data_IF_050147917565
#
_entry.id   IF_050147917565
#
_cell.length_a   1.000
_cell.length_b   1.000
_cell.length_c   1.000
_cell.angle_alpha   90.00
_cell.angle_beta   90.00
_cell.angle_gamma   90.00
#
_symmetry.space_group_name_H-M   'P 1'
#
loop_
_entity.id
_entity.type
_entity.pdbx_description
1 polymer ?
#
# COMPACT_ATOMS: atom_id res chain seq x y z
N UNK A 1 8.29 -22.05 11.33
CA UNK A 1 6.76 -22.48 10.99
C UNK A 1 6.10 -20.96 11.23
N UNK A 2 5.26 -20.49 10.15
CA UNK A 2 4.22 -19.23 10.89
C UNK A 2 3.42 -19.05 11.81
N UNK A 3 3.57 -18.31 12.85
CA UNK A 3 2.22 -17.94 13.80
C UNK A 3 1.31 -18.44 13.15
N UNK A 4 0.28 -17.75 11.82
CA UNK A 4 -0.76 -18.40 11.25
C UNK A 4 -0.80 -19.52 11.36
N UNK A 5 0.16 -20.47 11.14
CA UNK A 5 0.10 -21.86 10.75
C UNK A 5 -0.20 -22.64 11.77
N UNK A 6 0.64 -22.15 13.10
CA UNK A 6 0.46 -22.78 14.45
C UNK A 6 -1.40 -22.58 14.72
N UNK A 7 -1.71 -21.51 14.92
CA UNK A 7 -3.10 -21.15 14.91
C UNK A 7 -4.02 -22.19 14.21
N UNK A 8 -4.25 -22.14 13.12
CA UNK A 8 -4.61 -22.98 11.91
C UNK A 8 -4.08 -24.89 12.69
N UNK A 9 -3.36 -25.27 12.74
CA UNK A 9 -2.72 -26.41 13.61
C UNK A 9 -3.94 -26.49 14.94
N UNK A 10 -3.47 -25.90 15.60
CA UNK A 10 -4.85 -25.66 17.09
C UNK A 10 -6.18 -26.45 16.84
N UNK A 11 -6.76 -25.10 15.92
CA UNK A 11 -8.01 -25.61 15.45
C UNK A 11 -8.38 -26.36 14.79
N UNK A 12 -7.47 -27.15 13.42
CA UNK A 12 -7.66 -28.12 12.99
C UNK A 12 -7.63 -29.46 13.68
N UNK A 13 -6.92 -29.66 14.92
CA UNK A 13 -6.69 -30.71 16.01
C UNK A 13 -7.76 -30.94 16.42
N UNK A 14 -8.71 -29.44 17.15
CA UNK A 14 -10.02 -29.53 17.75
C UNK A 14 -11.29 -29.06 16.58
N UNK A 15 -12.64 -30.20 17.71
CA UNK A 15 -13.39 -30.28 16.82
C UNK A 15 -14.54 -29.25 16.75
N UNK A 16 -13.86 -28.54 18.01
CA UNK A 16 -14.71 -27.44 18.89
C UNK A 16 -14.06 -25.72 18.47
N UNK A 17 -15.05 -25.04 18.02
CA UNK A 17 -14.64 -23.82 18.34
C UNK A 17 -13.67 -23.10 20.15
N UNK A 18 -12.83 -22.59 19.48
CA UNK A 18 -11.78 -22.70 20.75
C UNK A 18 -12.12 -20.98 20.65
N UNK A 19 -11.75 -20.30 22.14
CA UNK A 19 -11.55 -19.06 22.67
C UNK A 19 -10.52 -18.47 22.85
N UNK A 20 -10.09 -17.32 21.94
CA UNK A 20 -8.62 -16.66 22.44
C UNK A 20 -7.76 -17.29 23.34
N UNK A 21 -8.42 -17.07 24.20
CA UNK A 21 -7.70 -17.76 26.01
C UNK A 21 -7.09 -19.22 25.63
N UNK A 22 -8.00 -19.96 25.25
CA UNK A 22 -8.05 -21.37 24.83
C UNK A 22 -6.70 -21.75 24.10
N UNK A 23 -6.73 -21.15 22.67
CA UNK A 23 -5.88 -21.00 21.89
C UNK A 23 -4.49 -20.29 22.29
N UNK A 24 -4.66 -19.24 23.19
CA UNK A 24 -3.24 -18.97 23.79
C UNK A 24 -2.68 -19.98 24.68
N UNK A 25 -3.77 -20.57 25.44
CA UNK A 25 -2.66 -22.11 26.34
C UNK A 25 -2.47 -22.70 25.60
N UNK A 26 -2.75 -23.38 24.57
CA UNK A 26 -2.49 -24.24 23.63
C UNK A 26 -1.20 -24.07 23.01
N UNK A 27 -0.78 -22.63 22.66
CA UNK A 27 0.37 -22.38 21.91
C UNK A 27 1.42 -22.48 23.04
N UNK A 28 1.01 -22.15 24.20
CA UNK A 28 2.20 -22.04 25.48
C UNK A 28 2.46 -23.71 25.74
N UNK A 29 1.80 -24.64 25.48
CA UNK A 29 2.17 -26.04 25.91
C UNK A 29 2.53 -26.24 24.92
N UNK A 30 2.01 -26.37 23.34
CA UNK A 30 2.19 -27.34 22.22
C UNK A 30 3.85 -26.47 21.17
N UNK A 31 3.30 -25.14 21.32
CA UNK A 31 4.29 -24.54 20.66
C UNK A 31 5.34 -22.76 21.27
N UNK A 32 5.87 -23.38 22.45
CA UNK A 32 6.43 -22.56 23.23
C UNK A 32 7.61 -21.06 22.38
N UNK A 33 7.99 -21.81 21.49
CA UNK A 33 8.86 -20.72 20.27
C UNK A 33 7.88 -19.69 19.91
N UNK A 34 6.79 -19.70 20.16
CA UNK A 34 5.82 -18.33 19.68
C UNK A 34 5.03 -17.62 21.06
N UNK A 35 5.51 -18.12 21.89
CA UNK A 35 5.34 -17.42 23.38
C UNK A 35 7.00 -16.96 23.78
N UNK A 36 6.31 -15.72 24.26
CA UNK A 36 7.93 -14.69 25.15
C UNK A 36 8.63 -14.44 23.75
N UNK A 37 7.85 -14.07 22.51
CA UNK A 37 9.43 -13.83 21.49
C UNK A 37 9.72 -12.32 21.58
N UNK A 38 10.50 -12.16 20.93
CA UNK A 38 11.55 -11.04 21.08
C UNK A 38 10.03 -9.46 20.69
N UNK A 39 9.19 -9.64 19.81
CA UNK A 39 7.91 -9.01 19.57
C UNK A 39 7.15 -8.78 21.02
N UNK A 40 6.98 -9.62 21.49
CA UNK A 40 6.42 -9.75 22.88
C UNK A 40 6.99 -8.87 24.10
N UNK A 41 8.11 -9.25 24.20
CA UNK A 41 8.94 -8.17 24.87
C UNK A 41 9.34 -6.98 24.64
N UNK A 42 9.25 -6.67 23.94
CA UNK A 42 9.23 -5.16 23.67
C UNK A 42 8.20 -4.49 23.37
N UNK A 43 6.96 -5.04 22.96
CA UNK A 43 5.78 -4.51 23.38
C UNK A 43 5.18 -4.16 25.01
N UNK A 44 5.68 -5.00 25.60
CA UNK A 44 5.53 -5.50 27.08
C UNK A 44 6.43 -4.28 27.36
N UNK A 45 8.11 -3.90 27.18
CA UNK A 45 8.45 -2.89 27.53
C UNK A 45 8.54 -1.66 26.92
N UNK A 46 7.65 -1.51 26.17
CA UNK A 46 7.06 -0.21 25.67
C UNK A 46 5.50 0.02 26.47
N UNK A 47 4.67 -0.60 27.62
CA UNK A 47 4.20 -0.40 27.60
C UNK A 47 2.54 -0.77 27.10
N UNK A 48 3.02 -1.25 26.02
CA UNK A 48 1.98 -1.46 25.41
C UNK A 48 0.53 -2.44 25.62
N UNK A 49 1.28 -3.65 26.24
CA UNK A 49 0.51 -4.49 26.94
C UNK A 49 1.36 -4.80 28.49
N UNK A 50 0.35 -5.50 29.71
CA UNK A 50 0.51 -5.66 31.02
C UNK A 50 1.21 -6.46 31.00
N UNK A 51 1.77 -7.39 30.22
CA UNK A 51 2.41 -8.62 30.63
C UNK A 51 2.59 -9.77 29.05
N UNK A 52 3.47 -10.64 28.81
CA UNK A 52 3.29 -11.34 27.99
C UNK A 52 1.90 -12.05 27.18
N UNK A 53 1.24 -12.55 28.24
CA UNK A 53 -0.01 -13.02 28.03
C UNK A 53 -1.11 -12.29 27.00
N UNK A 54 -1.34 -11.30 27.73
CA UNK A 54 -1.64 -10.19 27.04
C UNK A 54 -1.21 -9.55 25.39
N UNK A 55 0.09 -10.21 25.22
CA UNK A 55 0.64 -9.38 23.84
C UNK A 55 0.66 -10.57 23.10
N UNK A 56 0.37 -11.87 23.84
CA UNK A 56 0.35 -13.31 22.86
C UNK A 56 -1.48 -13.09 22.29
N UNK A 57 -2.60 -13.08 22.97
CA UNK A 57 -4.13 -12.66 22.81
C UNK A 57 -4.50 -11.25 22.35
N UNK A 58 -3.08 -10.28 21.59
CA UNK A 58 -3.49 -9.18 20.89
C UNK A 58 -2.91 -10.04 19.96
N UNK A 59 -1.93 -10.52 19.73
CA UNK A 59 -1.58 -11.59 18.38
C UNK A 59 -2.68 -12.35 17.86
N UNK A 60 -3.09 -12.80 18.70
CA UNK A 60 -4.11 -14.05 18.17
C UNK A 60 -5.61 -13.09 17.43
N UNK A 61 -5.87 -11.77 18.42
CA UNK A 61 -7.28 -10.76 18.23
C UNK A 61 -6.65 -10.31 16.62
N UNK A 62 -5.53 -10.10 16.71
CA UNK A 62 -5.08 -9.46 15.13
C UNK A 62 -4.97 -10.15 14.17
N UNK A 63 -4.45 -11.37 14.51
CA UNK A 63 -4.75 -12.61 13.06
C UNK A 63 -6.22 -12.82 12.96
N UNK A 64 -6.56 -13.43 13.66
CA UNK A 64 -8.48 -13.66 13.84
C UNK A 64 -9.12 -12.80 12.73
N UNK A 65 -8.99 -11.61 13.81
CA UNK A 65 -9.62 -10.39 12.85
C UNK A 65 -9.30 -10.05 11.44
N UNK A 66 -8.25 -10.27 10.98
CA UNK A 66 -7.97 -9.79 10.04
C UNK A 66 -7.52 -10.59 8.75
N UNK A 67 -7.61 -11.98 9.44
CA UNK A 67 -7.45 -13.52 8.22
C UNK A 67 -9.04 -13.83 7.88
N UNK A 68 -9.15 -13.57 6.37
CA UNK A 68 -10.72 -14.83 6.17
C UNK A 68 -10.44 -16.73 6.36
N UNK A 69 -9.43 -17.04 6.89
CA UNK A 69 -9.12 -18.13 7.36
C UNK A 69 -9.94 -18.97 8.74
N UNK A 70 -10.22 -17.61 9.41
CA UNK A 70 -10.63 -17.91 10.81
C UNK A 70 -12.20 -17.33 10.74
N UNK A 71 -13.21 -18.14 10.95
CA UNK A 71 -14.62 -17.80 11.44
C UNK A 71 -14.20 -17.21 12.75
N UNK A 72 -14.51 -15.72 13.56
CA UNK A 72 -14.91 -15.29 14.41
C UNK A 72 -16.17 -15.40 15.15
N UNK A 73 -17.13 -15.87 15.80
CA UNK A 73 -18.40 -16.28 16.38
C UNK A 73 -18.52 -14.89 17.43
N UNK A 74 -18.69 -13.69 17.40
CA UNK A 74 -19.11 -12.98 18.27
C UNK A 74 -20.56 -12.59 18.86
N UNK A 75 -21.28 -13.72 18.57
CA UNK A 75 -22.36 -13.04 19.73
C UNK A 75 -22.12 -14.60 21.25
N UNK A 76 -21.30 -14.78 21.40
CA UNK A 76 -20.60 -15.37 22.35
C UNK A 76 -19.64 -14.42 22.99
N UNK A 77 -19.26 -14.71 24.19
CA UNK A 77 -18.13 -13.77 25.22
C UNK A 77 -17.72 -15.29 26.29
N UNK A 78 -15.97 -15.24 26.04
CA UNK A 78 -15.66 -14.09 24.81
C UNK A 78 -15.99 -15.17 23.71
N UNK A 79 -15.44 -14.54 22.88
CA UNK A 79 -15.55 -15.19 21.53
C UNK A 79 -14.86 -16.49 20.43
N UNK A 80 -15.81 -16.63 20.06
CA UNK A 80 -15.05 -18.44 19.68
C UNK A 80 -14.99 -18.14 18.50
N UNK A 81 -13.50 -18.80 17.94
CA UNK A 81 -12.67 -18.91 16.81
C UNK A 81 -12.90 -20.51 16.35
N UNK A 82 -13.26 -20.90 14.60
CA UNK A 82 -13.06 -21.86 13.84
C UNK A 82 -12.29 -21.65 12.68
N UNK A 83 -11.99 -22.43 11.96
CA UNK A 83 -11.75 -22.22 10.13
C UNK A 83 -12.89 -22.25 9.86
N UNK A 84 -13.06 -21.63 8.92
CA UNK A 84 -14.07 -21.37 7.57
C UNK A 84 -14.35 -22.35 6.92
N UNK A 85 -15.84 -22.51 6.86
CA UNK A 85 -16.11 -23.61 6.27
C UNK A 85 -14.92 -24.19 4.88
N UNK A 86 -14.72 -23.35 4.12
CA UNK A 86 -13.96 -23.64 2.98
C UNK A 86 -12.78 -24.54 3.62
N UNK A 87 -12.18 -24.75 4.51
CA UNK A 87 -10.93 -24.95 5.12
C UNK A 87 -11.07 -26.55 5.76
N UNK A 88 -12.52 -26.13 6.91
CA UNK A 88 -12.62 -27.73 7.12
C UNK A 88 -12.96 -28.98 5.95
N UNK A 89 -13.80 -28.60 4.73
CA UNK A 89 -13.62 -29.39 3.32
C UNK A 89 -11.88 -29.70 3.15
N UNK A 90 -11.75 -29.07 2.80
CA UNK A 90 -10.05 -29.46 2.43
C UNK A 90 -9.46 -30.29 3.37
N UNK A 91 -8.87 -30.22 4.91
CA UNK A 91 -9.05 -30.96 5.55
C UNK A 91 -9.21 -32.43 5.72
N UNK A 92 -10.78 -32.20 5.44
CA UNK A 92 -11.38 -33.66 5.91
C UNK A 92 -11.14 -34.69 4.50
N UNK A 93 -11.02 -34.30 3.45
CA UNK A 93 -10.64 -35.03 1.95
C UNK A 93 -8.68 -35.39 2.27
N UNK A 94 -8.34 -34.99 3.16
CA UNK A 94 -6.81 -35.50 2.91
C UNK A 94 -6.68 -36.82 4.15
N UNK A 95 -7.93 -37.54 4.31
CA UNK A 95 -7.27 -39.12 4.94
C UNK A 95 -7.93 -40.04 3.38
N UNK A 96 -6.81 -40.07 2.56
CA UNK A 96 -6.86 -41.03 1.62
C UNK A 96 -6.71 -40.72 -0.06
N UNK A 97 -5.70 -41.01 -0.41
CA UNK A 97 -5.35 -41.15 -1.81
C UNK A 97 -4.23 -39.96 -2.26
N UNK A 98 -3.00 -40.31 -2.66
CA UNK A 98 -2.07 -40.25 -3.35
C UNK A 98 -2.47 -39.49 -4.75
N UNK A 99 -2.85 -38.09 -5.00
CA UNK A 99 -2.60 -37.34 -5.86
C UNK A 99 -1.85 -36.32 -5.95
N UNK A 100 -0.42 -36.09 -6.61
CA UNK A 100 0.17 -34.63 -6.77
C UNK A 100 -0.73 -33.83 -7.00
N UNK A 101 0.28 -32.51 -6.40
CA UNK A 101 -0.03 -31.06 -6.35
C UNK A 101 -0.81 -30.31 -7.73
N UNK A 102 -2.16 -30.21 -7.57
CA UNK A 102 -2.85 -29.21 -8.28
C UNK A 102 -3.19 -27.95 -7.80
N UNK A 103 -1.87 -27.06 -8.00
CA UNK A 103 -1.58 -25.57 -7.70
C UNK A 103 -3.51 -25.04 -8.24
N UNK A 104 -3.81 -24.56 -6.91
CA UNK A 104 -4.99 -24.05 -7.14
C UNK A 104 -5.80 -22.72 -5.95
N UNK A 105 -5.21 -21.75 -7.05
CA UNK A 105 -4.60 -19.85 -6.42
C UNK A 105 -5.81 -20.15 -5.66
N UNK A 106 -5.57 -19.43 -4.45
CA UNK A 106 -5.94 -18.41 -3.59
C UNK A 106 -6.78 -17.39 -4.68
N UNK A 107 -8.44 -17.75 -4.62
CA UNK A 107 -9.30 -16.12 -4.56
C UNK A 107 -8.97 -15.15 -4.17
N UNK A 108 -7.95 -14.90 -4.37
CA UNK A 108 -7.73 -12.94 -3.70
C UNK A 108 -9.11 -12.14 -4.05
N UNK A 109 -10.22 -11.65 -3.02
CA UNK A 109 -10.85 -10.80 -3.41
C UNK A 109 -10.34 -9.57 -4.46
N UNK A 110 -10.68 -10.20 -5.64
CA UNK A 110 -10.09 -9.12 -6.53
C UNK A 110 -10.92 -7.82 -6.46
N UNK A 111 -9.78 -6.58 -6.27
CA UNK A 111 -10.71 -5.36 -6.15
C UNK A 111 -11.10 -4.67 -7.77
N UNK A 112 -11.84 -5.29 -8.06
CA UNK A 112 -11.94 -4.67 -9.24
C UNK A 112 -12.78 -3.53 -9.54
N UNK A 113 -12.16 -2.58 -9.81
CA UNK A 113 -12.10 -0.96 -9.98
C UNK A 113 -12.82 -0.57 -10.93
N UNK A 114 -13.59 -1.46 -11.96
CA UNK A 114 -14.18 -1.22 -13.19
C UNK A 114 -15.36 0.04 -12.48
N UNK A 115 -15.82 0.37 -11.56
CA UNK A 115 -17.15 1.31 -11.32
C UNK A 115 -16.25 2.48 -11.54
N UNK A 116 -15.46 2.79 -10.13
CA UNK A 116 -14.22 3.46 -10.36
C UNK A 116 -13.51 4.20 -11.62
N UNK A 117 -13.28 3.25 -12.40
CA UNK A 117 -12.68 3.87 -13.71
C UNK A 117 -13.85 4.25 -14.37
N UNK A 118 -15.40 3.88 -14.53
CA UNK A 118 -16.27 4.33 -15.22
C UNK A 118 -16.73 5.86 -14.62
N UNK A 119 -17.04 5.73 -13.44
CA UNK A 119 -17.09 7.33 -12.56
C UNK A 119 -15.87 7.82 -12.77
N UNK A 120 -14.37 7.85 -13.19
CA UNK A 120 -13.56 9.08 -13.27
C UNK A 120 -13.73 9.23 -14.66
N UNK A 121 -13.84 8.13 -15.84
CA UNK A 121 -14.10 8.30 -17.03
C UNK A 121 -15.34 9.42 -17.73
N UNK A 122 -16.48 9.40 -16.77
CA UNK A 122 -17.85 9.61 -17.09
C UNK A 122 -18.02 11.32 -16.59
N UNK A 123 -17.18 11.70 -15.53
CA UNK A 123 -16.72 12.66 -14.97
C UNK A 123 -15.34 13.59 -15.46
N UNK A 124 -15.08 13.02 -16.01
CA UNK A 124 -13.45 13.99 -15.70
C UNK A 124 -13.36 15.05 -16.08
N UNK A 125 -14.59 15.79 -17.12
CA UNK A 125 -14.40 17.29 -16.82
C UNK A 125 -15.23 17.80 -15.53
N UNK A 126 -15.95 17.39 -15.30
CA UNK A 126 -16.40 18.15 -13.66
C UNK A 126 -15.62 17.74 -12.77
N UNK A 127 -14.74 16.97 -12.37
CA UNK A 127 -13.93 16.47 -11.70
C UNK A 127 -13.05 17.23 -11.61
N UNK A 128 -12.14 17.16 -13.07
CA UNK A 128 -10.95 18.56 -13.27
C UNK A 128 -11.39 19.81 -12.97
N UNK A 129 -12.60 20.53 -13.20
CA UNK A 129 -13.33 21.49 -12.81
C UNK A 129 -13.32 21.75 -11.35
N UNK A 130 -13.88 20.63 -10.80
CA UNK A 130 -13.93 20.71 -9.47
C UNK A 130 -12.42 20.97 -8.46
N UNK A 131 -11.56 20.52 -9.09
CA UNK A 131 -10.19 20.25 -8.47
C UNK A 131 -9.34 21.46 -8.73
N UNK A 132 -9.33 22.38 -9.76
CA UNK A 132 -8.95 23.32 -10.02
C UNK A 132 -9.76 24.76 -9.41
N UNK A 133 -10.99 24.38 -9.42
CA UNK A 133 -11.87 25.73 -8.62
C UNK A 133 -11.27 26.02 -6.87
N UNK A 134 -11.41 24.73 -6.50
CA UNK A 134 -11.23 24.44 -5.21
C UNK A 134 -9.86 24.87 -4.48
N UNK A 135 -8.57 25.19 -5.35
CA UNK A 135 -7.83 26.35 -5.57
C UNK A 135 -7.01 25.28 -3.60
N UNK A 136 -6.73 24.31 -3.44
CA UNK A 136 -6.22 23.55 -1.93
C UNK A 136 -5.60 23.65 -2.16
N UNK A 137 -4.15 23.33 -3.07
CA UNK A 137 -2.99 22.75 -2.98
C UNK A 137 -2.11 24.27 -4.36
N UNK A 138 -1.77 25.16 -3.52
CA UNK A 138 -1.17 26.17 -4.03
C UNK A 138 0.02 26.72 -2.70
N UNK A 139 0.95 27.63 -3.43
CA UNK A 139 2.15 28.08 -2.59
C UNK A 139 3.44 26.92 -2.88
N UNK A 140 4.48 26.71 -1.71
CA UNK A 140 5.07 25.68 -2.13
C UNK A 140 5.09 24.18 -2.32
N UNK A 141 3.96 23.84 -2.54
CA UNK A 141 3.42 22.29 -2.88
C UNK A 141 3.32 22.37 -4.36
N UNK A 142 3.45 22.99 -4.89
CA UNK A 142 3.25 23.12 -6.44
C UNK A 142 4.05 23.71 -6.80
N UNK A 143 5.13 24.59 -6.36
CA UNK A 143 6.57 25.11 -6.62
C UNK A 143 7.30 24.17 -6.29
N UNK A 144 7.59 23.05 -5.28
CA UNK A 144 8.38 21.90 -5.37
C UNK A 144 8.37 21.05 -6.11
N UNK A 145 7.04 20.95 -6.07
CA UNK A 145 6.38 19.91 -7.46
C UNK A 145 7.03 19.80 -8.95
N UNK A 146 6.95 21.21 -9.26
CA UNK A 146 7.42 21.20 -10.41
C UNK A 146 8.92 21.65 -10.35
N UNK A 147 9.49 22.21 -9.44
CA UNK A 147 11.07 22.13 -9.81
C UNK A 147 11.69 20.80 -9.59
N UNK A 148 11.07 19.93 -8.65
CA UNK A 148 11.15 18.05 -8.92
C UNK A 148 11.14 17.94 -9.67
N UNK A 149 9.67 17.96 -10.83
CA UNK A 149 10.05 17.57 -11.75
C UNK A 149 10.73 17.91 -13.28
N UNK A 150 10.70 19.55 -12.70
CA UNK A 150 12.28 19.84 -13.75
C UNK A 150 13.65 19.11 -13.67
N UNK A 151 14.30 18.87 -12.80
CA UNK A 151 15.23 18.46 -12.55
C UNK A 151 15.65 16.80 -12.87
N UNK A 152 14.61 16.17 -12.62
CA UNK A 152 13.89 14.52 -12.88
C UNK A 152 15.25 14.19 -13.44
N UNK A 153 15.76 14.50 -14.45
CA UNK A 153 16.70 14.22 -15.36
C UNK A 153 18.26 13.49 -15.05
N UNK A 154 18.56 14.32 -13.18
CA UNK A 154 19.73 13.69 -12.92
C UNK A 154 19.33 13.26 -11.95
N UNK A 155 18.63 12.27 -11.25
CA UNK A 155 17.51 12.06 -10.26
C UNK A 155 18.84 11.71 -8.94
N UNK A 156 20.41 11.81 -8.91
CA UNK A 156 20.62 11.54 -8.07
C UNK A 156 21.62 13.16 -7.85
N UNK A 157 21.22 14.00 -8.30
CA UNK A 157 21.79 15.21 -7.87
C UNK A 157 21.58 15.79 -6.98
N UNK A 158 21.84 16.65 -5.89
CA UNK A 158 21.36 17.19 -4.84
C UNK A 158 20.66 18.11 -4.68
N UNK A 159 20.40 18.46 -5.90
CA UNK A 159 19.50 19.93 -6.13
C UNK A 159 18.23 18.94 -6.48
N UNK A 160 18.13 17.71 -7.20
CA UNK A 160 16.94 17.15 -7.87
C UNK A 160 16.21 16.62 -5.85
N UNK A 161 17.43 15.71 -5.36
CA UNK A 161 16.86 15.12 -3.94
C UNK A 161 16.05 15.78 -3.35
N UNK A 162 16.84 17.10 -3.03
CA UNK A 162 16.19 18.34 -2.06
C UNK A 162 14.98 18.81 -2.39
N UNK A 163 14.25 19.27 -3.73
CA UNK A 163 13.28 19.57 -3.91
C UNK A 163 12.33 18.07 -4.13
N UNK A 164 12.86 16.97 -4.46
CA UNK A 164 11.82 15.95 -3.86
C UNK A 164 11.26 15.90 -2.56
N UNK A 165 12.66 15.66 -1.50
CA UNK A 165 12.42 15.86 -0.18
C UNK A 165 12.03 17.21 0.50
N UNK A 166 11.77 18.33 -0.51
CA UNK A 166 10.90 19.80 0.18
C UNK A 166 9.56 19.30 -0.11
N UNK A 167 9.44 19.10 -1.63
CA UNK A 167 7.92 18.61 -2.02
C UNK A 167 7.05 17.46 -1.19
N UNK A 168 7.60 16.59 -0.50
CA UNK A 168 7.48 15.60 0.19
C UNK A 168 6.62 16.06 2.00
N UNK A 169 7.75 16.92 1.93
CA UNK A 169 7.45 17.95 3.32
C UNK A 169 6.39 18.68 3.44
N UNK A 170 6.22 19.89 2.01
CA UNK A 170 4.84 20.57 1.52
C UNK A 170 3.50 19.82 1.03
N UNK A 171 3.63 18.04 1.12
CA UNK A 171 2.50 17.67 1.24
C UNK A 171 2.45 16.58 2.07
N UNK A 172 2.79 17.23 3.43
CA UNK A 172 2.59 16.83 4.47
C UNK A 172 3.19 15.23 4.85
N UNK A 173 4.37 15.02 4.07
CA UNK A 173 4.72 13.71 4.81
C UNK A 173 5.79 14.27 5.94
N UNK A 174 6.17 14.89 7.00
CA UNK A 174 6.39 15.50 8.22
C UNK A 174 5.42 15.90 8.73
N UNK A 175 5.09 15.63 9.61
CA UNK A 175 3.88 16.10 10.17
C UNK A 175 5.13 16.51 11.99
N UNK A 176 4.65 18.11 12.55
CA UNK A 176 5.66 18.04 14.00
C UNK A 176 4.85 17.43 15.13
N UNK A 177 5.47 17.23 15.83
CA UNK A 177 4.31 16.32 17.14
C UNK A 177 4.76 14.70 17.38
N UNK A 178 4.11 14.16 17.81
CA UNK A 178 4.15 13.10 18.39
C UNK A 178 3.12 12.40 17.69
N UNK A 179 2.61 12.39 17.04
CA UNK A 179 1.70 11.87 15.79
C UNK A 179 1.86 12.23 14.33
N UNK A 180 1.08 11.50 13.32
CA UNK A 180 1.62 11.71 12.10
C UNK A 180 2.34 10.82 11.47
N UNK A 181 2.75 11.28 9.80
CA UNK A 181 3.82 10.85 8.98
C UNK A 181 5.05 11.56 9.46
N UNK A 182 6.03 10.57 9.39
CA UNK A 182 7.38 11.11 9.45
C UNK A 182 8.47 10.68 8.54
N UNK A 183 9.18 11.80 7.75
CA UNK A 183 10.46 11.36 7.38
C UNK A 183 11.80 10.73 7.47
N UNK A 184 12.24 10.21 7.01
CA UNK A 184 13.95 9.99 7.72
C UNK A 184 14.34 10.85 7.12
N UNK A 185 15.77 10.89 7.93
CA UNK A 185 17.11 12.35 7.52
C UNK A 185 16.96 12.40 6.49
N UNK A 186 17.49 13.81 5.50
CA UNK A 186 17.99 13.56 4.33
C UNK A 186 19.12 12.80 3.75
N UNK A 187 20.08 12.63 4.67
CA UNK A 187 20.92 11.60 4.43
C UNK A 187 20.44 10.17 3.96
N UNK A 188 19.45 9.97 5.19
CA UNK A 188 19.37 7.83 4.98
C UNK A 188 18.34 7.86 3.24
N UNK A 189 18.05 9.36 3.06
CA UNK A 189 16.74 9.45 1.58
C UNK A 189 17.63 9.22 0.43
N UNK A 190 18.69 10.63 0.46
CA UNK A 190 19.88 10.81 -0.46
C UNK A 190 20.39 9.29 -0.68
N UNK A 191 21.48 8.89 0.17
CA UNK A 191 21.72 7.45 0.04
C UNK A 191 20.76 6.03 -0.54
N UNK A 192 19.86 6.36 -0.09
CA UNK A 192 18.73 5.13 -0.27
C UNK A 192 18.63 5.36 -2.16
N UNK A 193 18.17 6.68 -2.32
CA UNK A 193 18.55 6.83 -4.23
C UNK A 193 20.26 6.54 -4.63
N UNK A 194 21.08 6.96 -4.16
CA UNK A 194 22.13 6.97 -5.05
C UNK A 194 22.93 5.46 -5.29
N UNK A 195 21.92 4.55 -4.34
CA UNK A 195 22.27 3.04 -4.40
C UNK A 195 21.54 2.74 -5.64
N UNK A 196 20.36 3.55 -6.19
CA UNK A 196 18.86 2.75 -6.88
C UNK A 196 19.69 3.59 -8.17
N UNK A 197 19.96 4.35 -9.08
CA UNK A 197 20.37 5.50 -9.44
C UNK A 197 20.28 4.83 -10.97
N UNK A 198 21.35 3.46 -11.07
CA UNK A 198 21.10 2.81 -12.07
C UNK A 198 19.76 2.50 -12.94
N UNK A 199 18.91 1.84 -11.32
CA UNK A 199 17.19 1.42 -11.90
C UNK A 199 16.44 2.19 -12.28
N UNK A 200 16.50 3.75 -11.38
CA UNK A 200 16.18 4.96 -11.68
C UNK A 200 15.88 5.33 -13.06
N UNK A 201 17.43 5.51 -13.36
CA UNK A 201 17.34 5.76 -14.94
C UNK A 201 16.74 4.52 -15.84
N UNK A 202 16.89 3.17 -15.86
CA UNK A 202 16.34 2.37 -16.76
C UNK A 202 14.84 2.62 -16.47
N UNK A 203 14.33 2.89 -15.82
CA UNK A 203 12.59 3.04 -15.66
C UNK A 203 11.82 4.48 -15.66
N UNK A 204 13.27 5.31 -15.99
CA UNK A 204 12.86 6.56 -16.45
C UNK A 204 12.41 6.24 -18.20
N UNK A 205 12.83 5.28 -19.05
CA UNK A 205 12.59 5.11 -20.13
C UNK A 205 11.35 4.18 -20.27
N UNK A 206 10.23 4.26 -19.00
CA UNK A 206 9.36 3.35 -19.23
C UNK A 206 8.16 4.05 -19.81
N UNK A 207 7.44 3.17 -20.65
CA UNK A 207 5.45 3.88 -20.79
C UNK A 207 5.03 2.72 -20.05
N UNK A 208 3.89 3.27 -19.57
CA UNK A 208 2.55 2.87 -18.67
C UNK A 208 1.72 1.80 -19.54
N UNK A 209 2.20 2.57 -20.86
CA UNK A 209 1.22 1.32 -21.87
C UNK A 209 1.72 -0.19 -22.33
N UNK A 210 3.28 -0.36 -21.84
CA UNK A 210 3.96 -0.77 -22.27
C UNK A 210 4.44 -1.43 -21.23
N UNK A 211 3.93 -1.44 -20.20
CA UNK A 211 5.06 -2.45 -18.61
C UNK A 211 4.35 -3.84 -19.01
N UNK A 212 5.70 -4.58 -18.67
CA UNK A 212 6.01 -5.87 -18.42
C UNK A 212 6.15 -6.74 -16.87
N UNK A 213 6.01 -7.65 -16.97
CA UNK A 213 6.64 -7.86 -16.00
C UNK A 213 8.12 -8.21 -15.26
N UNK A 214 9.01 -7.98 -16.18
CA UNK A 214 10.32 -7.55 -15.99
C UNK A 214 10.19 -5.80 -15.47
N UNK A 215 9.43 -5.38 -16.35
CA UNK A 215 9.56 -3.60 -16.06
C UNK A 215 9.04 -3.47 -14.63
N UNK A 216 7.80 -4.25 -14.12
CA UNK A 216 7.27 -4.39 -12.90
C UNK A 216 8.46 -4.92 -11.68
N UNK A 217 9.71 -5.50 -11.97
CA UNK A 217 10.80 -5.88 -11.27
C UNK A 217 11.39 -4.89 -10.84
N UNK A 218 11.68 -4.14 -11.78
CA UNK A 218 12.14 -2.91 -11.97
C UNK A 218 11.57 -2.01 -10.78
N UNK A 219 10.27 -1.54 -11.38
CA UNK A 219 10.05 -0.84 -10.32
C UNK A 219 9.52 -0.85 -9.30
N UNK A 220 9.50 -2.61 -8.98
CA UNK A 220 9.49 -3.24 -7.34
C UNK A 220 10.91 -2.86 -6.38
N UNK A 221 12.32 -3.04 -7.12
CA UNK A 221 13.27 -2.49 -6.83
C UNK A 221 13.10 -1.08 -6.03
N UNK A 222 12.72 -0.75 -7.26
CA UNK A 222 13.11 1.09 -6.54
C UNK A 222 12.24 1.22 -5.21
N UNK A 223 10.80 0.90 -5.48
CA UNK A 223 9.85 0.82 -4.78
C UNK A 223 10.40 0.60 -3.09
N UNK A 224 10.94 -0.42 -3.08
CA UNK A 224 11.65 -1.10 -1.78
C UNK A 224 12.89 -0.78 -1.23
N UNK A 225 13.98 -0.58 -2.39
CA UNK A 225 14.71 0.47 -2.22
C UNK A 225 14.59 1.45 -1.79
N UNK A 226 14.02 2.43 -2.03
CA UNK A 226 13.59 3.62 -1.80
C UNK A 226 13.68 3.81 0.03
N UNK A 227 14.46 4.81 1.09
CA UNK A 227 13.99 5.01 2.25
C UNK A 227 13.86 6.46 2.73
N UNK A 228 12.48 6.90 2.65
CA UNK A 228 11.99 8.24 2.86
C UNK A 228 11.57 8.38 4.01
N UNK A 229 10.44 7.10 4.26
CA UNK A 229 9.64 7.59 5.57
C UNK A 229 10.33 6.50 7.04
N UNK A 230 9.88 7.36 7.88
CA UNK A 230 10.84 7.03 9.25
C UNK A 230 9.13 6.17 10.32
N UNK A 231 8.19 6.84 9.79
CA UNK A 231 7.10 6.03 9.85
C UNK A 231 6.94 4.66 9.40
N UNK A 232 6.16 3.79 10.22
CA UNK A 232 6.12 2.16 9.90
C UNK A 232 5.31 1.68 8.37
N UNK A 233 4.73 2.64 7.18
CA UNK A 233 4.18 2.92 5.93
C UNK A 233 5.03 2.87 5.08
N UNK A 234 5.32 2.76 3.97
CA UNK A 234 6.30 2.86 3.00
C UNK A 234 5.10 4.05 1.43
N UNK A 235 4.12 2.84 1.42
CA UNK A 235 3.56 3.29 0.12
C UNK A 235 3.24 4.67 -0.27
N UNK A 236 2.99 5.63 0.49
CA UNK A 236 2.37 6.75 0.58
C UNK A 236 3.76 7.60 -0.05
N UNK A 237 4.64 7.34 0.84
CA UNK A 237 6.20 8.13 0.71
C UNK A 237 6.69 8.11 -0.69
N UNK A 238 7.11 6.79 -0.72
CA UNK A 238 7.73 5.79 -1.55
C UNK A 238 7.02 6.27 -3.50
N UNK A 239 5.69 6.09 -3.18
CA UNK A 239 4.90 6.60 -4.29
C UNK A 239 5.09 7.71 -4.92
N UNK A 240 5.14 8.74 -3.56
CA UNK A 240 5.49 10.16 -4.38
C UNK A 240 6.86 10.57 -4.27
N UNK A 241 8.06 9.81 -3.71
CA UNK A 241 9.21 10.11 -4.24
C UNK A 241 10.09 9.54 -6.01
N UNK A 242 8.84 8.16 -6.22
CA UNK A 242 8.89 7.81 -7.10
C UNK A 242 8.27 8.53 -8.71
N UNK A 243 7.22 8.84 -8.12
CA UNK A 243 6.21 10.29 -9.01
C UNK A 243 7.28 11.13 -9.18
N UNK A 244 8.28 11.94 -8.95
CA UNK A 244 9.11 13.19 -9.02
C UNK A 244 10.40 12.56 -9.66
N UNK A 245 10.34 11.35 -9.92
CA UNK A 245 11.64 10.41 -10.81
C UNK A 245 11.12 10.02 -12.05
N UNK A 246 10.14 9.11 -11.96
CA UNK A 246 9.05 8.53 -12.75
C UNK A 246 7.82 8.74 -13.27
N UNK A 247 7.65 10.26 -13.24
CA UNK A 247 6.17 10.02 -14.04
C UNK A 247 5.13 9.64 -14.77
N UNK A 248 5.64 9.41 -15.47
CA UNK A 248 5.22 9.24 -16.73
C UNK A 248 4.36 7.24 -16.27
N UNK A 249 4.86 6.70 -15.23
CA UNK A 249 4.38 5.27 -14.94
C UNK A 249 4.40 5.33 -13.68
N UNK A 250 4.38 5.54 -12.74
CA UNK A 250 3.95 6.29 -11.48
C UNK A 250 3.35 7.54 -11.34
N UNK A 251 1.85 7.35 -10.58
CA UNK A 251 0.95 8.31 -9.88
C UNK A 251 1.37 8.74 -8.01
N UNK A 252 1.34 9.49 -7.85
CA UNK A 252 1.58 9.96 -6.28
C UNK A 252 0.43 9.10 -5.84
N UNK A 253 0.12 7.95 -5.31
CA UNK A 253 -0.83 7.95 -4.36
C UNK A 253 -0.47 8.31 -3.20
N UNK A 254 -2.05 8.73 -2.65
CA UNK A 254 -2.27 9.33 -1.41
C UNK A 254 -3.07 8.61 -0.86
N UNK A 255 -2.89 8.77 0.99
CA UNK A 255 -4.00 7.87 1.92
C UNK A 255 -5.71 9.03 2.11
N UNK A 256 -5.32 10.04 1.67
CA UNK A 256 -6.91 10.60 2.00
C UNK A 256 -7.92 10.59 0.82
N UNK A 257 -7.20 10.89 -0.25
CA UNK A 257 -7.94 10.47 -1.65
C UNK A 257 -7.21 9.51 -2.30
N UNK A 258 -6.55 8.91 -2.77
CA UNK A 258 -6.65 7.59 -3.55
C UNK A 258 -6.73 6.76 -3.08
N UNK A 259 -6.56 5.98 -1.79
CA UNK A 259 -6.50 4.47 -0.76
C UNK A 259 -7.92 4.89 -0.53
N UNK A 260 -8.74 6.08 -0.16
CA UNK A 260 -10.40 6.08 0.13
C UNK A 260 -11.16 6.25 -0.65
N UNK A 261 -10.77 6.34 -1.82
CA UNK A 261 -11.60 6.23 -3.40
C UNK A 261 -11.31 4.71 -3.53
N UNK A 262 -10.12 4.14 -3.47
CA UNK A 262 -10.10 3.09 -3.87
C UNK A 262 -10.62 2.13 -3.08
N UNK A 263 -10.37 2.16 -2.28
CA UNK A 263 -10.27 0.95 -1.07
C UNK A 263 -11.46 1.05 0.18
N UNK A 264 -11.69 2.64 -0.02
CA UNK A 264 -12.49 2.81 1.21
C UNK A 264 -11.93 2.72 2.55
N UNK A 265 -10.94 2.35 2.94
CA UNK A 265 -9.81 1.63 3.62
C UNK A 265 -8.45 2.80 3.51
N UNK A 266 -8.33 3.23 4.93
CA UNK A 266 -7.04 3.81 4.37
C UNK A 266 -5.87 3.35 5.30
N UNK A 267 -6.35 2.53 5.69
CA UNK A 267 -5.19 1.34 6.54
C UNK A 267 -4.06 0.72 5.77
N UNK A 268 -2.59 0.91 6.06
CA UNK A 268 -1.62 0.19 5.48
C UNK A 268 -0.88 -0.81 6.15
N UNK A 269 -0.69 -1.90 5.85
CA UNK A 269 -0.01 -2.78 6.76
C UNK A 269 1.17 -1.98 6.52
N UNK A 270 1.76 -2.78 7.55
CA UNK A 270 3.82 -2.34 7.75
C UNK A 270 4.34 -3.50 7.24
N UNK A 271 3.92 -3.80 6.34
CA UNK A 271 4.57 -5.11 5.18
C UNK A 271 5.06 -4.47 3.78
N UNK A 272 6.16 -3.98 3.64
CA UNK A 272 6.65 -3.12 2.39
C UNK A 272 6.46 -4.37 1.09
N UNK A 273 6.44 -5.49 1.60
CA UNK A 273 6.20 -6.46 0.14
C UNK A 273 4.49 -6.68 -0.17
N UNK A 274 3.87 -6.69 0.97
CA UNK A 274 2.23 -6.46 0.60
C UNK A 274 2.17 -5.03 0.20
N UNK A 275 2.76 -3.80 0.69
CA UNK A 275 2.35 -2.51 0.43
C UNK A 275 3.20 -2.16 -1.35
N UNK A 276 4.16 -2.88 -1.82
CA UNK A 276 4.58 -2.80 -3.75
C UNK A 276 3.21 -3.41 -4.06
N UNK A 277 2.56 -4.68 -3.60
CA UNK A 277 1.74 -5.50 -4.26
C UNK A 277 0.60 -4.28 -4.38
N UNK A 278 -0.01 -3.97 -3.46
CA UNK A 278 -0.98 -3.14 -3.25
C UNK A 278 -0.67 -1.75 -4.52
N UNK A 279 0.57 -0.88 -4.60
CA UNK A 279 0.76 -0.14 -5.67
C UNK A 279 0.73 -0.73 -6.88
N UNK A 280 1.73 -1.49 -7.13
CA UNK A 280 1.35 -2.44 -8.42
C UNK A 280 -0.27 -2.73 -8.74
N UNK A 281 -0.83 -3.33 -7.95
CA UNK A 281 -2.29 -3.45 -8.26
C UNK A 281 -2.93 -2.28 -8.70
N UNK A 282 -3.15 -0.83 -7.72
CA UNK A 282 -3.91 0.17 -8.21
C UNK A 282 -3.02 0.92 -9.25
N UNK A 283 -2.14 0.89 -9.77
CA UNK A 283 -1.36 1.67 -10.96
C UNK A 283 -1.69 0.50 -12.08
N UNK A 284 -1.91 -1.04 -11.96
CA UNK A 284 -2.30 -1.82 -13.21
C UNK A 284 -3.54 -2.12 -13.40
N UNK A 285 -4.43 -1.86 -12.15
CA UNK A 285 -6.12 -2.37 -12.83
C UNK A 285 -6.97 -0.88 -12.60
N UNK A 286 -6.31 0.67 -12.17
CA UNK A 286 -6.89 1.62 -12.46
C UNK A 286 -6.23 2.90 -12.85
N UNK A 287 -5.57 2.84 -12.16
CA UNK A 287 -4.79 4.01 -13.31
C UNK A 287 -4.26 4.33 -14.69
N UNK A 288 -3.62 3.08 -14.94
CA UNK A 288 -3.14 2.44 -16.56
C UNK A 288 -4.77 2.19 -17.34
N UNK A 289 -5.68 1.62 -16.86
CA UNK A 289 -6.96 1.21 -17.70
C UNK A 289 -7.65 2.53 -17.99
N UNK A 290 -7.85 3.77 -16.66
CA UNK A 290 -8.03 4.79 -17.22
C UNK A 290 -7.44 5.76 -17.91
N UNK A 291 -5.80 5.92 -18.00
CA UNK A 291 -5.08 6.71 -18.75
C UNK A 291 -5.00 5.87 -19.89
N UNK A 292 -5.47 4.85 -20.47
CA UNK A 292 -5.34 4.09 -21.60
C UNK A 292 -6.60 4.14 -22.44
N UNK A 293 -7.79 5.13 -21.54
CA UNK A 293 -8.65 5.14 -22.57
C UNK A 293 -9.00 6.53 -23.53
N UNK A 294 -8.90 5.88 -25.12
CA UNK A 294 -8.75 6.46 -26.26
C UNK A 294 -9.04 8.07 -26.16
N UNK A 295 -10.54 8.31 -25.61
CA UNK A 295 -10.69 9.77 -25.74
C UNK A 295 -10.45 10.28 -24.59
N UNK A 296 -10.40 9.99 -23.48
CA UNK A 296 -9.84 10.46 -21.93
C UNK A 296 -8.15 10.80 -22.27
N UNK A 297 -6.97 10.14 -23.10
CA UNK A 297 -5.87 9.71 -22.62
C UNK A 297 -5.79 11.68 -23.70
N UNK A 298 -6.39 11.26 -25.00
CA UNK A 298 -6.49 12.89 -25.74
C UNK A 298 -7.01 14.24 -25.28
N UNK A 299 -7.90 14.11 -23.96
CA UNK A 299 -8.37 14.82 -23.38
C UNK A 299 -6.91 15.43 -22.12
N UNK A 300 -6.42 14.54 -21.40
CA UNK A 300 -5.83 14.54 -20.53
C UNK A 300 -4.32 15.34 -21.18
N UNK A 301 -3.84 14.88 -22.45
CA UNK A 301 -2.72 15.82 -22.84
C UNK A 301 -3.26 16.94 -23.71
N UNK A 302 -4.18 17.21 -23.87
CA UNK A 302 -4.61 18.70 -23.85
C UNK A 302 -4.55 19.41 -22.60
N UNK A 303 -4.79 19.04 -21.42
CA UNK A 303 -4.93 19.69 -20.34
C UNK A 303 -2.88 19.80 -19.92
N UNK A 304 -2.82 18.70 -20.07
CA UNK A 304 -0.76 18.87 -19.89
C UNK A 304 -0.68 20.26 -20.39
N UNK A 305 -0.56 20.13 -21.53
CA UNK A 305 -0.65 21.11 -22.86
C UNK A 305 -0.64 22.10 -22.50
N UNK A 306 -1.54 22.55 -21.58
CA UNK A 306 -2.38 24.02 -21.14
C UNK A 306 -1.63 24.49 -19.92
N UNK A 307 -0.43 24.03 -19.47
CA UNK A 307 0.49 23.98 -18.26
C UNK A 307 0.00 25.65 -17.30
N UNK A 308 -0.24 26.26 -18.41
CA UNK A 308 -0.58 27.84 -17.76
C UNK A 308 -1.44 27.71 -16.51
N UNK A 309 -2.91 27.38 -17.43
CA UNK A 309 -4.18 27.24 -16.52
C UNK A 309 -4.34 25.84 -15.60
N UNK A 310 -3.51 24.77 -15.70
CA UNK A 310 -3.41 23.88 -15.40
C UNK A 310 -2.43 23.27 -14.63
N UNK A 311 -1.39 24.29 -13.50
CA UNK A 311 -0.04 23.68 -13.66
C UNK A 311 0.30 22.23 -12.72
N UNK A 312 -0.82 21.32 -12.46
CA UNK A 312 -1.11 20.39 -11.43
C UNK A 312 -0.89 18.89 -12.48
N UNK A 313 -1.18 19.39 -13.81
CA UNK A 313 -1.39 18.46 -14.63
C UNK A 313 -0.05 18.33 -15.64
N UNK A 314 1.07 17.52 -14.62
CA UNK A 314 2.79 17.11 -15.22
C UNK A 314 2.80 15.67 -15.90
N UNK A 315 1.45 14.92 -15.84
CA UNK A 315 1.53 13.80 -16.65
C UNK A 315 0.17 13.03 -17.10
N UNK A 316 -0.47 12.44 -17.65
CA UNK A 316 -1.56 11.68 -17.70
C UNK A 316 -1.34 11.41 -16.37
N UNK A 317 -0.69 10.18 -15.65
CA UNK A 317 -1.18 9.57 -14.68
C UNK A 317 -1.75 10.54 -13.58
N UNK A 318 -0.72 12.23 -13.08
CA UNK A 318 -0.96 13.02 -12.19
C UNK A 318 -2.58 13.79 -12.56
N UNK A 319 -2.86 13.82 -13.79
CA UNK A 319 -4.42 13.78 -14.04
C UNK A 319 -5.21 12.96 -13.75
N UNK A 320 -5.24 11.68 -13.92
CA UNK A 320 -6.15 10.78 -13.04
C UNK A 320 -5.90 10.82 -11.60
N UNK A 321 -4.79 11.64 -10.88
CA UNK A 321 -4.44 11.44 -9.65
C UNK A 321 -5.18 13.48 -8.80
N UNK A 322 -5.26 13.93 -10.25
CA UNK A 322 -6.08 15.35 -9.96
C UNK A 322 -7.95 15.00 -10.01
N UNK A 323 -8.08 14.24 -11.10
CA UNK A 323 -10.37 13.84 -10.80
C UNK A 323 -9.80 12.84 -9.60
N UNK A 324 -9.33 12.14 -9.40
CA UNK A 324 -9.78 11.34 -7.78
C UNK A 324 -9.70 12.33 -6.67
N UNK A 325 -9.06 13.35 -7.04
CA UNK A 325 -9.33 14.50 -5.68
C UNK A 325 -10.10 15.45 -5.81
N UNK A 326 -10.38 15.60 -6.97
CA UNK A 326 -12.04 16.06 -7.28
C UNK A 326 -12.83 15.62 -6.86
N UNK A 327 -13.12 14.55 -7.30
CA UNK A 327 -14.32 13.50 -6.83
C UNK A 327 -14.65 13.51 -5.49
N UNK A 328 -13.77 13.96 -4.69
CA UNK A 328 -13.61 14.02 -3.12
C UNK A 328 -13.86 15.48 -2.35
N UNK A 329 -14.26 16.18 -3.24
CA UNK A 329 -14.41 17.28 -3.55
C UNK A 329 -15.77 18.15 -2.99
#
# INVERSE_FOLDING_TARGET
MKFSNVVKKILSSNSNPMSPQEIGNQIKMEHPDFYGTPSHHRNVEKGHYKDLDCALLAQIYSLTGTSEVFHCDKSTKPMQISLSDLEKTVLRSSRGSEIEPTQRTSYKKKFEYQDKIRNILSNADNYHDVYYKAKTFRGPSLYFHERALATRHDPASLTHLEYVYATLATWGMHRMGSGGSKMCSFEVFSQSIQRLIGRVLEAQTFDFREMSEIKWAVLKEIFCGVKVMASGTSLVGNSKVMHHMLPNVIPPIDRQYTLDFLRENKNIRNDLEAEWLTMKEIISQFFIPVASNATFYLKAEQWVKTKKDYPWDTSILKVVDNLVIGSKK
#
